data_IF_957299345566
#
_entry.id   IF_957299345566
#
_cell.length_a   1.000
_cell.length_b   1.000
_cell.length_c   1.000
_cell.angle_alpha   90.00
_cell.angle_beta   90.00
_cell.angle_gamma   90.00
#
_symmetry.space_group_name_H-M   'P 1'
#
loop_
_entity.id
_entity.type
_entity.pdbx_description
1 polymer ?
#
# COMPACT_ATOMS: atom_id res chain seq x y z
N UNK A 1 20.96 -19.16 -15.49
CA UNK A 1 21.16 -18.30 -14.72
C UNK A 1 19.60 -18.18 -13.94
N UNK A 2 18.77 -18.45 -13.03
CA UNK A 2 17.44 -18.11 -12.45
C UNK A 2 17.02 -16.42 -12.93
N UNK A 3 15.81 -16.19 -13.34
CA UNK A 3 15.35 -15.09 -13.84
C UNK A 3 15.35 -14.12 -12.87
N UNK A 4 15.18 -14.50 -11.34
CA UNK A 4 14.60 -13.28 -10.51
C UNK A 4 15.84 -13.41 -9.69
N UNK A 5 16.94 -14.17 -10.24
CA UNK A 5 18.24 -13.87 -9.10
C UNK A 5 18.71 -12.55 -8.67
N UNK A 6 18.62 -11.78 -9.56
CA UNK A 6 18.85 -9.90 -9.18
C UNK A 6 18.64 -9.37 -8.15
N UNK A 7 17.31 -9.96 -7.84
CA UNK A 7 16.63 -9.58 -6.91
C UNK A 7 17.77 -9.71 -5.68
N UNK A 8 18.66 -10.49 -5.50
CA UNK A 8 19.32 -10.54 -4.35
C UNK A 8 20.77 -9.97 -4.24
N UNK A 9 20.84 -9.09 -5.75
CA UNK A 9 22.42 -8.27 -5.74
C UNK A 9 22.30 -7.40 -4.73
N UNK A 10 23.59 -7.11 -4.33
CA UNK A 10 23.87 -6.18 -3.32
C UNK A 10 24.37 -5.13 -4.28
N UNK A 11 25.11 -5.29 -5.24
CA UNK A 11 25.51 -4.08 -5.98
C UNK A 11 24.36 -3.73 -6.73
N UNK A 12 23.58 -2.05 -6.82
CA UNK A 12 22.37 -1.97 -7.14
C UNK A 12 22.83 -1.45 -9.05
N UNK A 13 24.44 -0.98 -9.05
CA UNK A 13 24.90 -0.82 -9.89
C UNK A 13 25.24 -1.75 -11.18
N UNK A 14 24.78 -2.78 -10.95
CA UNK A 14 25.17 -3.84 -11.57
C UNK A 14 24.16 -4.17 -12.88
N UNK A 15 24.63 -4.52 -14.22
CA UNK A 15 23.74 -4.29 -15.21
C UNK A 15 22.71 -5.33 -15.04
N UNK A 16 23.25 -6.56 -14.38
CA UNK A 16 21.60 -7.46 -13.95
C UNK A 16 20.77 -7.28 -12.64
N UNK A 17 21.40 -6.27 -12.05
CA UNK A 17 20.22 -5.62 -11.07
C UNK A 17 19.45 -4.49 -11.67
N UNK A 18 19.66 -3.73 -12.94
CA UNK A 18 19.60 -2.77 -13.80
C UNK A 18 18.14 -3.32 -14.49
N UNK A 19 18.75 -4.33 -15.34
CA UNK A 19 18.14 -5.37 -16.14
C UNK A 19 16.71 -6.14 -15.41
N UNK A 20 17.23 -6.82 -14.40
CA UNK A 20 16.35 -7.21 -13.30
C UNK A 20 14.84 -6.00 -12.89
N UNK A 21 15.54 -5.03 -12.25
CA UNK A 21 14.49 -3.71 -12.42
C UNK A 21 13.43 -3.77 -13.82
N UNK A 22 14.04 -3.20 -14.43
CA UNK A 22 13.19 -3.14 -16.10
C UNK A 22 12.54 -4.26 -16.23
N UNK A 23 12.88 -5.38 -15.68
CA UNK A 23 11.55 -6.54 -16.14
C UNK A 23 10.70 -6.57 -14.77
N UNK A 24 11.02 -6.14 -13.63
CA UNK A 24 10.22 -5.84 -12.80
C UNK A 24 9.04 -4.74 -13.55
N UNK A 25 9.62 -3.59 -13.54
CA UNK A 25 8.57 -2.69 -14.17
C UNK A 25 7.51 -2.99 -15.18
N UNK A 26 8.26 -3.57 -16.09
CA UNK A 26 7.57 -4.20 -17.22
C UNK A 26 5.97 -4.98 -17.08
N UNK A 27 6.49 -5.65 -16.05
CA UNK A 27 5.27 -6.83 -15.45
C UNK A 27 4.49 -5.55 -14.65
N UNK A 28 5.20 -4.70 -13.69
CA UNK A 28 4.20 -3.68 -13.01
C UNK A 28 3.49 -2.94 -13.71
N UNK A 29 3.80 -2.65 -14.94
CA UNK A 29 3.35 -1.44 -15.49
C UNK A 29 2.05 -1.87 -16.36
N UNK A 30 2.22 -3.52 -17.08
CA UNK A 30 1.31 -4.16 -17.58
C UNK A 30 0.44 -4.95 -16.62
N UNK A 31 0.26 -4.80 -15.03
CA UNK A 31 -0.49 -5.23 -14.14
C UNK A 31 -2.04 -5.00 -14.13
N UNK A 32 -2.70 -5.86 -13.73
CA UNK A 32 -4.47 -5.67 -13.81
C UNK A 32 -4.96 -4.07 -13.18
N UNK A 33 -5.50 -3.38 -13.95
CA UNK A 33 -6.54 -2.37 -12.85
C UNK A 33 -6.55 -2.58 -11.39
N UNK A 34 -6.80 -3.59 -10.87
CA UNK A 34 -7.59 -4.08 -9.21
C UNK A 34 -6.36 -3.99 -9.02
N UNK A 35 -4.99 -3.72 -9.48
CA UNK A 35 -3.62 -4.48 -8.53
C UNK A 35 -3.06 -2.47 -8.22
N UNK A 36 -3.93 -1.71 -8.89
CA UNK A 36 -2.98 -0.10 -8.80
C UNK A 36 -4.47 0.94 -7.96
N UNK A 37 -3.83 1.97 -7.45
CA UNK A 37 -4.84 2.95 -6.86
C UNK A 37 -5.49 3.69 -8.40
N UNK A 38 -6.77 4.34 -7.57
CA UNK A 38 -7.10 4.99 -8.54
C UNK A 38 -6.57 6.21 -9.51
N UNK A 39 -5.19 6.64 -8.72
CA UNK A 39 -4.07 7.65 -9.73
C UNK A 39 -3.23 6.84 -10.70
N UNK A 40 -3.48 5.25 -11.03
CA UNK A 40 -2.54 4.20 -11.30
C UNK A 40 -1.22 3.83 -10.97
N UNK A 41 -1.19 4.27 -9.68
CA UNK A 41 0.02 4.01 -9.07
C UNK A 41 -0.02 2.25 -8.30
N UNK A 42 1.26 1.92 -8.18
CA UNK A 42 1.47 0.57 -7.91
C UNK A 42 1.93 0.61 -6.38
N UNK A 43 1.80 -1.07 -5.88
CA UNK A 43 2.39 -1.22 -4.36
C UNK A 43 4.01 -1.13 -4.74
N UNK A 44 4.60 -0.29 -3.71
CA UNK A 44 6.25 -0.19 -4.15
C UNK A 44 7.04 -1.48 -3.04
N UNK A 45 7.40 -2.61 -3.60
CA UNK A 45 8.14 -3.38 -3.16
C UNK A 45 9.34 -3.37 -3.06
N UNK A 46 10.04 -2.21 -2.83
CA UNK A 46 10.96 -1.57 -2.38
C UNK A 46 11.31 -1.95 -0.52
N UNK A 47 12.32 -2.48 -0.10
CA UNK A 47 12.72 -3.10 1.31
C UNK A 47 12.25 -2.16 2.35
N UNK A 48 11.97 -0.58 1.76
CA UNK A 48 11.46 0.21 3.30
C UNK A 48 9.66 0.28 2.91
N UNK A 49 9.42 -0.17 1.80
CA UNK A 49 7.88 0.35 1.33
C UNK A 49 6.93 -0.72 1.45
N UNK A 50 7.74 -1.78 1.68
CA UNK A 50 7.27 -3.28 1.66
C UNK A 50 6.02 -3.50 1.52
N UNK A 51 6.12 -3.43 0.37
CA UNK A 51 4.36 -3.20 -0.81
C UNK A 51 3.29 -2.43 -0.20
N UNK A 52 3.57 -2.16 1.03
CA UNK A 52 2.76 -1.17 1.78
C UNK A 52 1.74 0.10 1.21
N UNK A 53 2.81 0.90 0.29
CA UNK A 53 2.51 2.67 -0.28
C UNK A 53 2.37 2.47 -1.85
N UNK A 54 1.34 3.34 -2.53
CA UNK A 54 1.11 3.08 -3.60
C UNK A 54 1.94 4.12 -4.33
N UNK A 55 2.85 3.95 -5.49
CA UNK A 55 3.81 5.11 -5.97
C UNK A 55 3.80 5.29 -6.95
N UNK A 56 3.61 6.05 -8.20
CA UNK A 56 4.30 5.89 -9.54
C UNK A 56 5.09 4.78 -10.40
N UNK A 57 5.64 3.83 -11.25
CA UNK A 57 6.63 3.76 -12.06
C UNK A 57 8.26 3.99 -11.45
N UNK A 58 7.89 5.84 -11.73
CA UNK A 58 9.05 6.28 -11.87
C UNK A 58 9.64 6.41 -9.89
N UNK A 59 8.87 7.09 -9.45
CA UNK A 59 9.34 6.65 -7.81
C UNK A 59 9.45 5.19 -7.35
N UNK A 60 9.02 4.34 -8.08
CA UNK A 60 8.79 2.85 -7.50
C UNK A 60 10.89 2.38 -7.92
N UNK A 61 10.89 2.85 -9.66
CA UNK A 61 11.97 2.41 -10.10
C UNK A 61 13.23 3.24 -9.11
N UNK A 62 13.18 4.14 -8.60
CA UNK A 62 14.07 5.26 -7.73
C UNK A 62 14.13 4.41 -6.04
N UNK A 63 13.28 4.04 -5.87
CA UNK A 63 13.04 3.30 -4.76
C UNK A 63 13.71 1.89 -4.71
N UNK A 64 13.73 1.32 -5.59
CA UNK A 64 14.32 0.15 -6.13
C UNK A 64 15.93 0.05 -6.30
N UNK A 65 16.68 1.22 -7.34
CA UNK A 65 17.82 1.76 -7.02
C UNK A 65 18.21 2.12 -5.85
N UNK A 66 17.72 2.67 -5.00
CA UNK A 66 17.82 3.32 -3.51
C UNK A 66 18.09 2.45 -2.54
N UNK A 67 16.91 1.42 -2.44
CA UNK A 67 16.53 0.09 -1.19
C UNK A 67 16.83 -0.88 -1.55
N UNK A 68 16.86 -1.25 -2.41
CA UNK A 68 16.47 -2.73 -3.47
C UNK A 68 15.14 -2.97 -3.13
N UNK A 69 14.69 -4.46 -3.59
CA UNK A 69 13.30 -4.82 -3.32
C UNK A 69 13.30 -5.64 -2.46
N UNK A 70 12.27 -6.14 -1.22
CA UNK A 70 12.02 -6.81 -0.31
C UNK A 70 12.60 -8.32 -0.15
N UNK A 71 13.68 -8.12 0.92
CA UNK A 71 13.81 -10.06 0.33
C UNK A 71 12.76 -10.96 0.66
N UNK A 72 12.68 -11.75 0.46
CA UNK A 72 11.25 -12.78 0.25
C UNK A 72 10.30 -12.45 -0.60
N UNK A 73 10.22 -11.21 -1.08
CA UNK A 73 9.09 -10.85 -2.02
C UNK A 73 9.97 -11.10 -3.84
N UNK A 74 9.93 -12.56 -3.82
CA UNK A 74 10.30 -13.42 -5.02
C UNK A 74 9.26 -13.64 -6.11
N UNK A 75 7.78 -13.97 -5.52
CA UNK A 75 7.05 -13.54 -6.44
C UNK A 75 6.19 -12.56 -6.46
N UNK A 76 5.65 -11.84 -7.53
CA UNK A 76 4.88 -10.54 -7.81
C UNK A 76 3.77 -10.49 -7.80
N UNK A 77 2.81 -11.12 -6.77
CA UNK A 77 1.42 -11.14 -6.60
C UNK A 77 0.85 -10.18 -6.45
N UNK A 78 1.15 -9.27 -5.79
CA UNK A 78 0.61 -7.76 -6.06
C UNK A 78 0.93 -7.31 -7.30
N UNK A 79 1.23 -7.64 -8.06
CA UNK A 79 2.01 -6.95 -9.79
C UNK A 79 0.98 -7.83 -10.69
N UNK A 80 0.37 -9.14 -10.51
CA UNK A 80 -0.50 -9.57 -11.42
C UNK A 80 0.32 -11.03 -11.61
N UNK A 81 1.90 -11.74 -10.96
CA UNK A 81 2.41 -12.69 -11.46
C UNK A 81 1.31 -14.00 -10.79
N UNK A 82 1.35 -15.01 -11.19
CA UNK A 82 0.40 -16.47 -11.26
C UNK A 82 1.10 -17.40 -10.18
N UNK A 83 1.01 -17.65 -9.23
CA UNK A 83 1.82 -19.09 -8.82
C UNK A 83 0.90 -19.98 -9.34
N UNK A 84 1.58 -21.03 -9.78
CA UNK A 84 0.46 -22.51 -9.88
C UNK A 84 0.25 -22.96 -8.75
N UNK A 85 -0.73 -23.22 -8.10
CA UNK A 85 -1.61 -23.93 -6.60
C UNK A 85 -0.47 -24.96 -6.29
N UNK A 86 0.42 -25.49 -6.58
CA UNK A 86 1.62 -26.58 -6.08
C UNK A 86 3.17 -25.68 -5.57
N UNK A 87 3.42 -24.62 -5.86
CA UNK A 87 4.49 -23.82 -5.51
C UNK A 87 4.90 -22.65 -4.46
N UNK A 88 3.57 -22.69 -3.26
CA UNK A 88 3.50 -23.13 -1.99
C UNK A 88 4.59 -23.55 -0.98
N UNK A 89 6.04 -22.91 -0.92
CA UNK A 89 6.53 -23.70 -0.05
C UNK A 89 5.83 -24.19 1.53
N UNK A 90 5.81 -25.32 1.51
CA UNK A 90 4.79 -25.72 2.83
C UNK A 90 5.99 -25.17 3.93
N UNK A 91 5.30 -23.66 4.35
CA UNK A 91 5.80 -23.62 5.68
C UNK A 91 5.61 -24.11 6.79
N UNK A 92 6.16 -25.02 7.06
CA UNK A 92 6.15 -26.01 8.23
C UNK A 92 6.18 -24.78 9.58
N UNK A 93 5.65 -23.94 9.74
CA UNK A 93 5.09 -23.36 11.47
C UNK A 93 3.66 -23.68 11.66
N UNK A 94 3.33 -24.81 12.21
CA UNK A 94 2.48 -25.29 12.59
C UNK A 94 2.24 -24.64 13.88
N UNK A 95 2.12 -23.25 14.35
CA UNK A 95 1.33 -23.08 14.89
C UNK A 95 0.06 -22.88 14.89
N UNK A 96 -0.81 -24.00 14.78
CA UNK A 96 -2.25 -24.07 14.82
C UNK A 96 -2.95 -23.39 15.83
N UNK A 97 -3.85 -22.63 14.84
CA UNK A 97 -5.69 -22.19 14.79
C UNK A 97 -6.06 -23.28 15.36
N UNK A 98 -6.60 -23.98 16.39
CA UNK A 98 -7.61 -24.34 16.68
C UNK A 98 -8.64 -24.72 15.74
N UNK A 99 -8.83 -25.32 14.64
CA UNK A 99 -10.50 -25.51 14.00
C UNK A 99 -11.28 -25.67 15.02
N UNK A 100 -12.18 -24.83 15.59
CA UNK A 100 -13.41 -25.15 15.98
C UNK A 100 -13.34 -24.45 17.53
N UNK A 101 -14.41 -23.30 16.74
CA UNK A 101 -15.30 -22.90 18.10
C UNK A 101 -16.65 -22.77 16.97
N UNK A 102 -17.11 -23.52 17.53
CA UNK A 102 -18.68 -23.34 16.89
C UNK A 102 -19.56 -22.16 17.63
N UNK A 103 -20.42 -21.55 16.24
CA UNK A 103 -21.14 -20.14 16.28
C UNK A 103 -22.23 -20.27 17.33
N UNK A 104 -22.42 -21.12 18.42
CA UNK A 104 -23.16 -21.73 18.98
C UNK A 104 -22.78 -21.25 20.75
N UNK A 105 -21.74 -20.29 21.23
CA UNK A 105 -21.27 -20.43 22.71
C UNK A 105 -20.84 -18.71 22.92
N UNK A 106 -21.40 -18.07 21.75
CA UNK A 106 -21.74 -16.65 22.30
C UNK A 106 -22.46 -16.67 23.20
N UNK A 107 -22.31 -15.96 24.67
CA UNK A 107 -23.24 -16.26 25.88
C UNK A 107 -24.24 -14.55 24.78
N UNK A 108 -25.50 -15.04 25.06
CA UNK A 108 -26.43 -13.89 24.48
C UNK A 108 -26.58 -13.09 25.92
N UNK A 109 -26.40 -11.87 25.53
CA UNK A 109 -26.85 -10.64 26.68
C UNK A 109 -28.17 -10.70 27.27
N UNK A 110 -28.52 -11.17 28.05
CA UNK A 110 -29.96 -11.03 28.49
C UNK A 110 -30.17 -9.50 29.01
N UNK A 111 -31.40 -9.00 28.68
CA UNK A 111 -31.48 -7.73 29.29
C UNK A 111 -31.20 -7.41 30.90
N UNK A 112 -31.22 -5.91 31.42
CA UNK A 112 -31.09 -5.96 32.19
C UNK A 112 -29.91 -4.73 32.25
N UNK A 113 -30.41 -3.21 32.30
CA UNK A 113 -31.26 -2.38 32.66
C UNK A 113 -31.09 -0.90 32.01
N UNK A 114 -31.57 0.06 31.48
CA UNK A 114 -31.62 1.49 31.39
C UNK A 114 -30.54 2.30 32.84
N UNK A 115 -30.03 2.84 32.34
CA UNK A 115 -29.52 3.86 33.13
C UNK A 115 -28.33 4.85 32.28
N UNK A 116 -28.21 6.36 33.05
CA UNK A 116 -27.86 7.29 32.05
C UNK A 116 -26.60 7.58 31.75
N UNK A 117 -26.23 8.23 30.70
CA UNK A 117 -25.42 9.72 30.15
C UNK A 117 -23.71 9.31 30.95
N UNK A 118 -22.73 9.02 29.45
CA UNK A 118 -21.03 10.46 29.64
C UNK A 118 -21.02 10.25 27.86
N UNK A 119 -20.92 11.75 28.26
CA UNK A 119 -20.68 12.45 27.15
C UNK A 119 -19.53 12.42 26.44
N UNK A 120 -18.89 12.22 25.49
CA UNK A 120 -17.42 11.93 25.10
C UNK A 120 -16.93 12.68 23.92
N UNK A 121 -16.68 14.10 24.53
CA UNK A 121 -16.02 15.08 23.31
C UNK A 121 -14.90 15.03 22.58
N UNK A 122 -14.81 14.80 21.32
CA UNK A 122 -13.63 15.08 20.26
C UNK A 122 -12.58 16.06 20.68
N UNK A 123 -12.44 15.94 20.84
CA UNK A 123 -11.32 17.48 21.30
C UNK A 123 -10.35 17.09 20.07
N UNK A 124 -10.82 17.28 18.90
CA UNK A 124 -9.65 18.00 17.47
C UNK A 124 -10.15 18.00 16.75
N UNK A 125 -11.34 19.11 16.52
CA UNK A 125 -12.49 19.98 15.40
C UNK A 125 -12.28 21.43 15.82
N UNK A 126 -10.98 21.62 15.73
CA UNK A 126 -10.82 22.92 15.56
C UNK A 126 -9.63 23.52 14.89
N UNK A 127 -9.52 23.57 13.74
CA UNK A 127 -8.91 24.76 12.85
C UNK A 127 -9.13 25.15 11.54
N UNK A 128 -10.14 24.99 10.97
CA UNK A 128 -10.33 26.18 9.82
C UNK A 128 -11.13 27.66 10.38
N UNK A 129 -10.28 28.37 10.92
CA UNK A 129 -11.11 29.59 11.19
C UNK A 129 -10.03 30.86 10.38
N UNK A 130 -10.33 31.88 9.56
CA UNK A 130 -9.95 33.37 8.99
C UNK A 130 -8.78 33.31 8.25
N UNK A 131 -9.19 33.47 7.10
CA UNK A 131 -8.83 34.51 6.18
C UNK A 131 -9.96 35.06 4.97
N UNK A 132 -10.71 35.64 5.58
CA UNK A 132 -11.70 36.60 4.83
C UNK A 132 -10.54 37.95 5.04
N UNK A 133 -9.98 38.57 3.85
CA UNK A 133 -9.37 40.09 3.57
C UNK A 133 -8.65 39.93 2.34
N UNK A 134 -8.88 40.58 1.03
CA UNK A 134 -9.48 41.46 0.50
C UNK A 134 -10.64 41.22 -1.00
N UNK A 135 -11.65 42.17 -0.66
CA UNK A 135 -11.92 42.27 -1.95
C UNK A 135 -11.19 43.68 -2.72
N UNK A 136 -10.71 43.68 -4.38
CA UNK A 136 -10.41 44.94 -4.24
C UNK A 136 -11.31 44.95 -5.94
N UNK A 137 -12.33 45.48 -5.37
CA UNK A 137 -13.23 46.49 -6.06
C UNK A 137 -11.81 47.62 -7.32
N UNK A 138 -12.21 46.61 -8.51
CA UNK A 138 -11.44 48.10 -9.51
C UNK A 138 -12.95 48.73 -9.91
N UNK A 139 -13.36 49.67 -9.66
CA UNK A 139 -14.17 50.27 -10.71
C UNK A 139 -13.38 50.76 -11.83
N UNK A 140 -14.69 50.99 -13.06
CA UNK A 140 -14.47 50.85 -14.17
C UNK A 140 -15.24 52.25 -14.48
N UNK A 141 -14.32 52.98 -14.29
CA UNK A 141 -14.68 54.61 -14.57
C UNK A 141 -13.87 54.92 -15.88
N UNK A 142 -14.59 54.53 -17.37
CA UNK A 142 -14.20 55.10 -18.11
C UNK A 142 -14.42 56.80 -17.95
N UNK A 143 -13.37 57.58 -19.02
CA UNK A 143 -13.42 58.34 -19.95
C UNK A 143 -11.75 58.96 -19.97
N UNK A 144 -11.85 58.80 -21.58
CA UNK A 144 -11.22 59.97 -22.59
C UNK A 144 -10.90 59.16 -23.69
#
# INVERSE_FOLDING_TARGET
MDKKSWMFIRDRRSDEFRAGVASFLEVARNCPAERKNEAGHIRCPCQRCANRFYFSLETVEMHLYKSGIMSGYTTWISHGEVVPPFQFPKNTREHQFPRNIREHNLPQPSGVDEEEDEEYEDENDTLIEYFTEDEEDYDTDGEL
#
